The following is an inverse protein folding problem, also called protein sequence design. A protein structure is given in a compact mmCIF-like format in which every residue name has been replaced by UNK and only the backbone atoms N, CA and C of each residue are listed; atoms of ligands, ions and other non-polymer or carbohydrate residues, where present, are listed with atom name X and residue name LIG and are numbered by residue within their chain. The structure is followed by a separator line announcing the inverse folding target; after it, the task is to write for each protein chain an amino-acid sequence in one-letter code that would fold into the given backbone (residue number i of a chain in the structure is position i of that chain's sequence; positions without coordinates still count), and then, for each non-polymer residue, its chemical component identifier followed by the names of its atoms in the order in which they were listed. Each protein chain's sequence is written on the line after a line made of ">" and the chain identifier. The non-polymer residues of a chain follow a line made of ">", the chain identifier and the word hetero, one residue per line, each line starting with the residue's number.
data_IF_322585589384
#
_entry.id   IF_322585589384
#
_cell.length_a   1.000
_cell.length_b   1.000
_cell.length_c   1.000
_cell.angle_alpha   90.00
_cell.angle_beta   90.00
_cell.angle_gamma   90.00
#
_symmetry.space_group_name_H-M   'P 1'
#
loop_
_entity.id
_entity.type
_entity.pdbx_description
1 polymer ?
#
# COMPACT_ATOMS: atom_id res chain seq x y z
N UNK A 1 20.45 5.11 33.16
CA UNK A 1 20.10 5.29 31.72
C UNK A 1 18.58 4.59 32.18
N UNK A 2 17.73 5.26 31.42
CA UNK A 2 16.49 3.86 31.83
C UNK A 2 16.66 2.95 29.89
N UNK A 3 16.15 2.08 30.24
CA UNK A 3 16.23 1.25 29.05
C UNK A 3 14.44 0.74 29.02
N UNK A 4 13.81 1.26 28.60
CA UNK A 4 12.55 1.50 28.51
C UNK A 4 12.25 0.65 27.55
N UNK A 5 12.37 -0.79 27.27
CA UNK A 5 11.67 -1.80 26.57
C UNK A 5 10.99 -1.33 25.51
N UNK A 6 10.77 -0.65 24.18
CA UNK A 6 10.12 -0.35 22.96
C UNK A 6 10.12 -1.44 22.31
N UNK A 7 8.28 -2.40 22.54
CA UNK A 7 8.60 -3.90 21.94
C UNK A 7 8.70 -3.14 20.44
N UNK A 8 9.55 -4.56 19.99
CA UNK A 8 10.06 -4.33 18.55
C UNK A 8 8.96 -4.37 17.54
N UNK A 9 7.79 -4.53 17.93
CA UNK A 9 6.22 -4.75 17.27
C UNK A 9 5.83 -2.99 16.32
N UNK A 10 6.70 -1.97 17.59
CA UNK A 10 6.61 -0.48 17.29
C UNK A 10 7.33 -0.14 16.06
N UNK A 11 8.63 -1.17 15.73
CA UNK A 11 9.61 -0.70 14.64
C UNK A 11 8.51 -1.06 13.43
N UNK A 12 8.30 -2.05 13.45
CA UNK A 12 7.74 -2.55 12.31
C UNK A 12 6.52 -2.68 11.68
N UNK A 13 5.37 -1.21 12.73
CA UNK A 13 4.43 -0.35 12.08
C UNK A 13 5.34 0.89 11.19
N UNK A 14 6.54 1.37 11.42
CA UNK A 14 6.71 2.37 10.66
C UNK A 14 7.48 1.62 8.96
N UNK A 15 8.02 0.56 8.95
CA UNK A 15 8.01 -0.30 8.17
C UNK A 15 6.98 -1.18 7.34
N UNK A 16 5.88 -1.18 7.91
CA UNK A 16 4.69 -1.87 7.34
C UNK A 16 3.81 -1.12 6.09
N UNK A 17 4.12 0.13 6.19
CA UNK A 17 3.40 1.09 5.14
C UNK A 17 4.46 0.66 3.86
N UNK A 18 5.19 0.97 3.83
CA UNK A 18 6.44 0.85 2.69
C UNK A 18 6.51 -0.60 1.88
N UNK A 19 6.80 -1.96 3.15
CA UNK A 19 6.68 -3.03 2.58
C UNK A 19 5.23 -3.10 2.12
N UNK A 20 4.07 -2.67 2.49
CA UNK A 20 3.01 -3.54 2.03
C UNK A 20 2.95 -2.38 0.39
N UNK A 21 3.52 -1.33 0.28
CA UNK A 21 3.81 -1.04 -1.16
C UNK A 21 4.72 -1.05 -2.05
N UNK A 22 5.67 -1.86 -1.56
CA UNK A 22 6.99 -2.43 -2.45
C UNK A 22 6.36 -3.80 -3.01
N UNK A 23 5.40 -4.38 -2.01
CA UNK A 23 4.85 -5.59 -2.38
C UNK A 23 4.04 -5.25 -3.53
N UNK A 24 2.94 -3.98 -2.97
CA UNK A 24 1.98 -4.18 -4.37
C UNK A 24 2.54 -3.63 -5.28
N UNK A 25 3.87 -3.19 -5.46
CA UNK A 25 4.86 -2.57 -7.00
C UNK A 25 4.75 -4.05 -7.60
N UNK A 26 6.13 -4.62 -6.63
CA UNK A 26 6.81 -6.38 -7.15
C UNK A 26 5.24 -6.83 -7.96
N UNK A 27 4.06 -7.13 -7.39
CA UNK A 27 3.20 -7.84 -7.78
C UNK A 27 2.47 -7.58 -8.99
N UNK A 28 2.00 -5.56 -9.22
CA UNK A 28 2.07 -5.24 -10.58
C UNK A 28 2.48 -5.15 -11.57
N UNK A 29 3.97 -5.03 -11.26
CA UNK A 29 4.87 -4.89 -12.56
C UNK A 29 5.19 -6.25 -12.82
N UNK A 30 5.48 -7.18 -11.96
CA UNK A 30 5.37 -8.54 -12.29
C UNK A 30 3.89 -9.02 -13.03
N UNK A 31 2.80 -8.60 -12.82
CA UNK A 31 1.66 -9.12 -13.58
C UNK A 31 2.01 -8.02 -14.54
N UNK A 32 1.87 -6.96 -15.27
CA UNK A 32 2.36 -6.19 -16.18
C UNK A 32 3.26 -7.27 -17.34
N UNK A 33 4.65 -7.60 -16.74
CA UNK A 33 5.16 -8.04 -17.80
C UNK A 33 4.38 -9.73 -17.99
N UNK A 34 3.91 -10.15 -16.99
CA UNK A 34 3.61 -11.70 -17.52
C UNK A 34 2.24 -11.52 -18.31
N UNK A 35 1.35 -10.86 -17.90
CA UNK A 35 0.72 -10.56 -18.73
C UNK A 35 0.30 -9.97 -20.29
N UNK A 36 1.67 -9.09 -20.60
CA UNK A 36 1.86 -8.68 -21.96
C UNK A 36 2.47 -9.97 -22.60
N UNK A 37 3.60 -10.54 -22.00
CA UNK A 37 4.23 -11.81 -22.56
C UNK A 37 3.16 -13.04 -22.83
N UNK A 38 2.17 -13.33 -22.48
CA UNK A 38 1.10 -14.02 -21.89
C UNK A 38 0.09 -14.05 -22.89
N UNK A 39 -0.11 -12.66 -23.44
CA UNK A 39 -1.00 -12.09 -24.81
C UNK A 39 -2.39 -11.70 -23.93
N UNK A 40 -2.66 -11.77 -22.72
CA UNK A 40 -3.95 -10.98 -22.27
C UNK A 40 -4.37 -9.62 -22.36
N UNK A 41 -3.31 -8.80 -23.34
CA UNK A 41 -3.89 -7.79 -23.37
C UNK A 41 -4.75 -7.80 -25.31
N UNK A 42 -4.48 -9.34 -25.80
CA UNK A 42 -5.69 -9.27 -27.03
C UNK A 42 -6.58 -9.95 -26.33
N UNK A 43 -6.73 -10.47 -25.42
CA UNK A 43 -8.29 -11.02 -24.56
C UNK A 43 -8.78 -10.04 -24.33
N UNK A 44 -10.06 -9.76 -24.90
CA UNK A 44 -11.42 -8.68 -24.23
C UNK A 44 -12.17 -9.47 -23.62
N UNK A 45 -12.38 -8.97 -22.61
CA UNK A 45 -13.68 -8.97 -21.74
C UNK A 45 -14.71 -7.62 -21.69
N UNK A 46 -15.46 -7.84 -22.55
CA UNK A 46 -15.95 -6.34 -22.52
C UNK A 46 -15.20 -5.42 -24.10
N UNK A 47 -15.52 -3.93 -22.68
CA UNK A 47 -15.13 -3.08 -23.34
C UNK A 47 -13.19 -2.86 -22.85
N UNK A 48 -12.78 -4.13 -22.04
CA UNK A 48 -11.78 -3.71 -21.48
C UNK A 48 -10.89 -4.99 -22.00
N UNK A 49 -9.24 -5.07 -21.59
CA UNK A 49 -8.58 -5.94 -22.09
C UNK A 49 -9.00 -7.35 -20.64
N UNK A 50 -8.29 -8.24 -20.31
CA UNK A 50 -8.20 -9.02 -19.26
C UNK A 50 -7.09 -8.44 -18.56
N UNK A 51 -5.96 -8.23 -19.16
CA UNK A 51 -4.89 -7.62 -18.90
C UNK A 51 -5.11 -6.14 -18.04
N UNK A 52 -6.16 -5.16 -18.40
CA UNK A 52 -6.48 -4.41 -17.75
C UNK A 52 -7.48 -4.16 -16.47
N UNK A 53 -8.08 -5.53 -16.65
CA UNK A 53 -9.42 -5.29 -15.86
C UNK A 53 -8.36 -5.99 -14.52
N UNK A 54 -7.24 -7.09 -14.20
CA UNK A 54 -6.53 -7.52 -13.35
C UNK A 54 -5.74 -6.43 -12.57
N UNK A 55 -4.59 -5.55 -13.29
CA UNK A 55 -3.65 -4.47 -13.31
C UNK A 55 -4.72 -3.63 -12.27
N UNK A 56 -6.33 -3.20 -12.51
CA UNK A 56 -7.31 -2.30 -11.85
C UNK A 56 -8.05 -2.89 -10.97
N UNK A 57 -7.84 -4.78 -10.69
CA UNK A 57 -8.43 -5.23 -9.99
C UNK A 57 -6.60 -5.03 -8.17
N UNK A 58 -5.77 -5.43 -9.12
CA UNK A 58 -4.67 -5.46 -7.79
C UNK A 58 -4.32 -3.61 -7.79
N UNK A 59 -4.54 -3.01 -8.73
CA UNK A 59 -4.63 -1.58 -7.95
C UNK A 59 -5.69 -1.07 -6.51
N UNK A 60 -6.96 -1.65 -6.69
CA UNK A 60 -7.73 -1.52 -6.46
C UNK A 60 -7.43 -2.08 -4.55
N UNK A 61 -6.92 -3.29 -4.75
CA UNK A 61 -7.00 -4.30 -3.45
C UNK A 61 -5.36 -3.62 -2.71
N UNK A 62 -4.58 -3.37 -3.62
CA UNK A 62 -2.95 -2.44 -3.08
C UNK A 62 -4.37 -1.42 -2.36
N UNK A 63 -4.92 -0.60 -2.67
CA UNK A 63 -5.34 0.88 -2.13
C UNK A 63 -6.20 0.38 -0.93
N UNK A 64 -6.85 -0.49 -1.02
CA UNK A 64 -7.66 -0.93 -0.02
C UNK A 64 -7.09 -1.64 1.39
N UNK A 65 -5.75 -2.60 0.61
CA UNK A 65 -4.95 -3.01 1.74
C UNK A 65 -4.10 -2.25 2.75
N UNK A 66 -3.07 -0.86 1.81
CA UNK A 66 -2.62 0.09 2.24
C UNK A 66 -3.63 1.26 3.17
N UNK A 67 -5.25 1.36 2.77
CA UNK A 67 -6.22 1.81 3.27
C UNK A 67 -6.05 1.23 4.86
N UNK A 68 -6.58 -0.03 4.39
CA UNK A 68 -6.97 -0.11 6.02
C UNK A 68 -5.69 -0.33 6.91
N UNK A 69 -4.42 -0.53 6.15
CA UNK A 69 -3.21 -0.65 7.26
C UNK A 69 -3.11 0.91 8.15
N UNK A 70 -3.53 2.13 7.02
CA UNK A 70 -3.86 3.70 7.28
C UNK A 70 -4.70 3.77 8.24
N UNK A 71 -5.96 3.17 8.44
CA UNK A 71 -7.11 3.25 9.49
C UNK A 71 -6.84 2.77 10.83
N UNK A 72 -6.67 1.32 10.59
CA UNK A 72 -6.23 0.78 11.46
C UNK A 72 -5.18 1.30 12.42
N UNK A 73 -3.82 1.99 12.19
CA UNK A 73 -3.03 2.49 12.62
C UNK A 73 -3.54 3.85 13.29
N UNK A 74 -4.14 4.34 12.10
CA UNK A 74 -4.92 5.83 12.58
C UNK A 74 -5.84 5.89 13.78
N UNK A 75 -6.76 4.69 13.61
CA UNK A 75 -7.68 4.17 15.18
C UNK A 75 -6.71 4.01 16.63
N UNK A 76 -5.90 3.29 16.56
CA UNK A 76 -5.15 3.22 17.57
C UNK A 76 -4.22 4.13 18.11
N UNK A 77 -3.81 4.80 16.82
CA UNK A 77 -3.27 6.52 17.81
C UNK A 77 -4.48 7.13 18.15
N UNK A 78 -5.53 7.47 17.53
CA UNK A 78 -6.52 8.31 18.28
C UNK A 78 -7.17 7.79 19.73
N UNK A 79 -7.27 6.43 19.54
CA UNK A 79 -7.51 6.11 21.11
C UNK A 79 -6.22 6.15 22.32
N UNK A 80 -4.86 5.99 22.25
CA UNK A 80 -4.13 6.21 22.93
C UNK A 80 -4.13 7.75 23.05
N UNK A 81 -4.15 8.40 22.08
CA UNK A 81 -3.94 9.64 22.18
C UNK A 81 -4.97 10.75 23.40
N UNK A 82 -6.16 10.11 23.44
CA UNK A 82 -7.12 10.05 24.56
C UNK A 82 -6.35 9.63 26.10
N UNK A 83 -5.31 9.03 26.08
CA UNK A 83 -5.18 8.57 27.17
C UNK A 83 -3.19 9.52 27.35
N UNK A 84 -2.81 9.68 28.79
CA UNK A 84 -2.08 10.51 28.76
C UNK A 84 -0.86 10.20 28.13
N UNK A 85 0.17 11.69 27.54
CA UNK A 85 1.05 11.64 26.31
C UNK A 85 2.53 10.39 26.90
N UNK A 86 2.22 9.40 25.96
CA UNK A 86 3.72 8.70 26.40
C UNK A 86 4.84 8.58 25.38
N UNK A 87 6.38 8.37 25.82
CA UNK A 87 7.03 8.49 25.42
C UNK A 87 7.40 7.95 24.12
N UNK A 88 6.53 6.98 23.20
CA UNK A 88 6.21 6.49 22.43
C UNK A 88 5.37 6.88 20.79
N UNK A 89 4.65 7.76 21.46
CA UNK A 89 3.95 8.85 20.48
C UNK A 89 4.18 9.12 19.20
N UNK A 90 5.54 9.19 18.78
CA UNK A 90 6.75 9.83 17.97
C UNK A 90 6.65 8.51 16.69
N UNK A 91 6.77 7.41 17.55
CA UNK A 91 6.98 6.33 16.74
C UNK A 91 5.50 5.84 15.83
N UNK A 92 4.36 5.85 16.95
CA UNK A 92 2.99 5.72 16.20
C UNK A 92 2.53 6.95 15.08
N UNK A 93 2.63 8.06 15.55
CA UNK A 93 2.46 8.91 14.99
C UNK A 93 3.41 9.13 13.21
N UNK A 94 4.76 8.31 13.08
CA UNK A 94 5.67 8.21 12.05
C UNK A 94 5.63 7.44 11.36
N UNK A 95 4.32 6.07 11.91
CA UNK A 95 3.92 4.47 11.16
C UNK A 95 2.79 4.98 10.63
N UNK A 96 1.82 6.03 10.85
CA UNK A 96 0.80 6.81 10.46
C UNK A 96 1.15 7.91 9.06
N UNK A 97 1.71 8.53 9.24
CA UNK A 97 2.76 9.40 8.39
C UNK A 97 3.32 8.75 6.98
N UNK A 98 4.37 7.35 7.74
CA UNK A 98 4.32 6.29 6.74
C UNK A 98 3.14 5.75 5.72
N UNK A 99 2.46 5.43 6.59
CA UNK A 99 1.51 4.44 5.56
C UNK A 99 0.52 5.52 4.62
N UNK A 100 0.30 6.40 5.22
CA UNK A 100 0.12 7.79 4.24
C UNK A 100 0.57 8.19 3.19
N UNK A 101 2.16 8.29 3.05
CA UNK A 101 3.14 8.34 2.37
C UNK A 101 2.70 7.07 1.21
N UNK A 102 2.91 5.54 1.98
CA UNK A 102 2.88 4.57 0.84
C UNK A 102 1.61 4.71 0.14
N UNK A 103 0.27 5.21 0.64
CA UNK A 103 -0.98 5.40 -0.02
C UNK A 103 -0.98 6.52 -0.73
N UNK A 104 -0.06 7.16 -0.67
CA UNK A 104 0.08 8.67 -1.66
C UNK A 104 0.55 8.00 -3.13
N UNK A 105 1.89 7.43 -2.67
CA UNK A 105 2.48 6.47 -3.80
C UNK A 105 2.49 5.93 -4.56
N UNK A 106 1.16 4.67 -3.75
CA UNK A 106 0.39 3.97 -4.58
C UNK A 106 -0.81 4.49 -5.82
N UNK A 107 -1.12 5.75 -5.05
CA UNK A 107 -2.17 6.39 -6.31
C UNK A 107 -1.37 6.64 -7.67
N UNK A 108 -0.36 7.18 -6.91
CA UNK A 108 0.52 7.87 -7.96
C UNK A 108 1.25 7.12 -8.99
N UNK A 109 1.94 6.21 -8.47
CA UNK A 109 2.22 5.38 -9.24
C UNK A 109 1.53 4.24 -9.95
N UNK A 110 0.58 4.07 -9.99
CA UNK A 110 -0.58 3.25 -10.35
C UNK A 110 -1.69 3.58 -11.04
N UNK A 111 -1.64 4.87 -10.82
CA UNK A 111 -3.03 6.03 -11.72
C UNK A 111 -2.55 5.68 -13.13
N UNK A 112 -1.43 6.07 -13.82
CA UNK A 112 -1.08 5.36 -15.28
C UNK A 112 -1.70 4.29 -15.53
N UNK A 113 -1.59 3.15 -14.99
CA UNK A 113 -2.76 1.82 -15.21
C UNK A 113 -4.33 2.23 -15.84
N UNK A 114 -4.46 3.04 -14.88
CA UNK A 114 -6.44 3.38 -15.33
C UNK A 114 -6.53 4.42 -17.18
N UNK A 115 -5.13 4.93 -17.45
CA UNK A 115 -5.42 5.37 -18.85
C UNK A 115 -5.05 5.29 -19.73
N UNK A 116 -3.30 4.43 -19.50
CA UNK A 116 -2.50 4.15 -20.42
C UNK A 116 -2.69 3.15 -20.99
N UNK A 117 -2.38 2.17 -22.21
CA UNK A 117 -1.89 1.08 -22.87
C UNK A 117 -0.81 0.43 -22.04
N UNK A 118 -1.75 -1.19 -21.59
CA UNK A 118 0.16 -1.90 -20.80
C UNK A 118 0.90 -2.20 -21.46
N UNK A 119 0.68 -2.43 -23.14
CA UNK A 119 1.40 -3.19 -24.07
C UNK A 119 1.62 -2.36 -25.08
N UNK A 120 2.82 -2.01 -25.38
CA UNK A 120 3.20 -0.98 -26.83
C UNK A 120 3.53 -2.32 -27.50
#
# INVERSE_FOLDING_TARGET
>A
MSTSPVPAIRFWLLLLGFIAWSGAFVLLYGMLSVGCAAGWHLQMVGPMSLQRLMLVGLFILSLAGIGLLTFVQYRGWKARRRERPAPNDFLIAGGFFASLAALGATAFTFAPVVALSPCL
#
